data_IF_950569503631
#
_entry.id   IF_950569503631
#
_cell.length_a   1.000
_cell.length_b   1.000
_cell.length_c   1.000
_cell.angle_alpha   90.00
_cell.angle_beta   90.00
_cell.angle_gamma   90.00
#
_symmetry.space_group_name_H-M   'P 1'
#
loop_
_entity.id
_entity.type
_entity.pdbx_description
1 polymer ?
#
# COMPACT_ATOMS: atom_id res chain seq x y z
N UNK A 1 -8.80 5.80 9.96
CA UNK A 1 -7.76 5.95 8.77
C UNK A 1 -8.62 6.06 7.58
N UNK A 2 -8.28 7.44 6.91
CA UNK A 2 -8.49 7.64 5.68
C UNK A 2 -8.11 6.48 4.38
N UNK A 3 -8.12 5.51 3.71
CA UNK A 3 -7.38 4.86 2.32
C UNK A 3 -7.76 5.86 1.24
N UNK A 4 -6.16 5.86 0.37
CA UNK A 4 -6.39 6.29 -0.90
C UNK A 4 -5.81 5.20 -1.86
N UNK A 5 -7.03 5.24 -3.11
CA UNK A 5 -6.73 4.16 -4.12
C UNK A 5 -5.43 5.22 -4.53
N UNK A 6 -3.77 4.92 -5.04
CA UNK A 6 -3.16 6.05 -5.34
C UNK A 6 -3.32 5.78 -7.55
N UNK A 7 -4.16 6.58 -8.30
CA UNK A 7 -4.19 6.55 -9.48
C UNK A 7 -2.89 6.57 -10.25
N UNK A 8 -3.57 5.98 -11.61
CA UNK A 8 -2.25 6.06 -12.49
C UNK A 8 -1.38 7.51 -13.31
N UNK A 9 -2.43 8.38 -12.73
CA UNK A 9 -1.97 9.53 -12.79
C UNK A 9 -2.49 10.57 -11.78
N UNK A 10 -1.78 10.61 -10.76
CA UNK A 10 -1.48 11.78 -9.59
C UNK A 10 -1.43 12.95 -10.69
N UNK A 11 -2.23 13.82 -11.00
CA UNK A 11 -2.23 15.44 -12.00
C UNK A 11 -0.76 16.03 -11.63
N UNK A 12 -0.57 16.51 -10.41
CA UNK A 12 0.43 16.87 -9.22
C UNK A 12 0.94 16.49 -8.14
N UNK A 13 1.83 17.26 -7.39
CA UNK A 13 1.91 17.06 -5.52
C UNK A 13 0.76 17.69 -5.19
N UNK A 14 0.31 18.49 -5.44
CA UNK A 14 -1.06 19.02 -4.67
C UNK A 14 -2.24 18.25 -4.49
N UNK A 15 -2.41 17.32 -5.82
CA UNK A 15 -3.43 16.34 -5.64
C UNK A 15 -3.12 14.88 -5.12
N UNK A 16 -2.17 14.69 -4.79
CA UNK A 16 -1.70 13.35 -3.62
C UNK A 16 -2.07 13.96 -2.55
N UNK A 17 -1.35 14.91 -2.23
CA UNK A 17 -1.54 15.77 -0.39
C UNK A 17 -2.88 15.76 -0.31
N UNK A 18 -3.85 16.14 -0.98
CA UNK A 18 -5.18 16.53 -0.96
C UNK A 18 -6.41 15.46 -0.82
N UNK A 19 -5.81 14.26 -1.62
CA UNK A 19 -6.16 12.83 -1.71
C UNK A 19 -5.76 12.10 -0.52
N UNK A 20 -4.30 12.59 0.23
CA UNK A 20 -3.85 11.79 1.67
C UNK A 20 -4.71 12.75 2.84
N UNK A 21 -5.15 13.54 2.77
CA UNK A 21 -5.80 15.07 3.68
C UNK A 21 -4.44 15.42 4.75
N UNK A 22 -3.29 15.26 4.39
CA UNK A 22 -2.32 16.01 5.24
C UNK A 22 -2.17 17.49 4.75
N UNK A 23 -0.97 18.21 5.79
CA UNK A 23 -0.77 19.16 5.28
C UNK A 23 0.43 19.15 4.53
N UNK A 24 1.02 20.34 3.72
CA UNK A 24 2.28 21.13 2.90
C UNK A 24 3.46 20.94 3.55
N UNK A 25 3.45 20.95 4.58
CA UNK A 25 4.35 21.30 5.47
C UNK A 25 4.98 20.02 6.25
N UNK A 26 3.92 18.98 6.66
CA UNK A 26 3.98 18.05 6.66
C UNK A 26 5.24 16.59 6.25
N UNK A 27 6.21 16.88 7.36
CA UNK A 27 7.51 15.32 6.73
C UNK A 27 6.80 14.32 7.10
N UNK A 28 6.81 13.33 6.22
CA UNK A 28 6.05 12.01 6.16
C UNK A 28 7.36 11.04 6.06
N UNK A 29 7.69 9.62 6.40
CA UNK A 29 8.52 8.47 5.66
C UNK A 29 7.77 8.11 4.64
N UNK A 30 7.72 7.33 3.57
CA UNK A 30 7.32 6.58 3.01
C UNK A 30 7.65 5.08 3.59
N UNK A 31 6.41 4.06 3.35
CA UNK A 31 7.32 2.72 3.51
C UNK A 31 6.18 2.00 2.82
N UNK A 32 6.68 1.46 1.09
CA UNK A 32 6.33 0.17 0.29
C UNK A 32 6.48 -1.18 1.03
N UNK A 33 5.70 -2.13 0.17
CA UNK A 33 5.96 -3.08 0.17
C UNK A 33 5.50 -4.06 -1.03
N UNK A 34 6.36 -4.65 -1.35
CA UNK A 34 6.43 -5.63 -2.58
C UNK A 34 6.63 -7.12 -2.52
N UNK A 35 6.09 -7.67 -3.75
CA UNK A 35 5.97 -9.25 -3.30
C UNK A 35 5.08 -10.03 -4.08
N UNK A 36 5.15 -11.49 -4.51
CA UNK A 36 4.07 -11.64 -5.44
C UNK A 36 2.76 -12.11 -4.58
N UNK A 37 1.78 -12.36 -5.56
CA UNK A 37 0.38 -12.70 -5.01
C UNK A 37 0.70 -13.11 -3.99
N UNK A 38 -0.23 -13.76 -2.93
CA UNK A 38 -0.35 -14.69 -2.11
C UNK A 38 1.23 -14.36 -0.27
N UNK A 39 1.91 -13.23 -1.15
CA UNK A 39 2.83 -13.29 0.19
C UNK A 39 2.43 -12.65 1.18
N UNK A 40 1.65 -12.52 1.70
CA UNK A 40 0.47 -11.71 2.60
C UNK A 40 0.97 -10.27 3.11
N UNK A 41 1.32 -9.95 2.01
CA UNK A 41 1.89 -8.15 1.45
C UNK A 41 1.04 -7.06 2.80
N UNK A 42 -0.18 -7.12 2.10
CA UNK A 42 -1.62 -6.32 3.31
C UNK A 42 -1.64 -6.86 4.87
N UNK A 43 -1.84 -8.13 4.93
CA UNK A 43 -1.74 -8.50 6.02
C UNK A 43 -0.57 -7.85 7.28
N UNK A 44 0.32 -8.23 6.68
CA UNK A 44 1.98 -7.59 6.90
C UNK A 44 1.94 -5.86 7.54
N UNK A 45 1.22 -5.17 6.20
CA UNK A 45 1.41 -3.86 6.62
C UNK A 45 -0.14 -3.27 7.31
N UNK A 46 -1.12 -4.11 7.81
CA UNK A 46 -2.33 -3.83 8.82
C UNK A 46 -1.90 -4.21 10.14
N UNK A 47 -1.11 -5.57 10.47
CA UNK A 47 -0.44 -5.79 11.61
C UNK A 47 0.67 -5.19 12.01
N UNK A 48 1.65 -4.33 10.89
CA UNK A 48 2.63 -3.72 11.20
C UNK A 48 1.89 -2.18 12.07
N UNK A 49 1.08 -1.73 10.86
CA UNK A 49 1.10 -0.38 10.89
C UNK A 49 -0.33 0.21 11.84
N UNK A 50 -1.39 -0.80 11.57
CA UNK A 50 -2.54 -0.47 12.04
C UNK A 50 -3.14 -1.33 12.82
N UNK A 51 -2.09 -2.07 13.90
CA UNK A 51 -3.17 -3.06 14.84
C UNK A 51 -3.60 -3.96 14.36
N UNK A 52 -3.39 -4.44 13.27
CA UNK A 52 -4.67 -5.43 12.93
C UNK A 52 -5.78 -4.88 12.28
N UNK A 53 -6.00 -4.03 12.00
CA UNK A 53 -7.61 -3.33 11.49
C UNK A 53 -6.72 -3.59 10.20
N UNK A 54 -8.04 -3.92 9.40
CA UNK A 54 -8.09 -4.29 7.48
C UNK A 54 -8.41 -3.29 7.10
N UNK A 55 -6.91 -2.17 7.07
CA UNK A 55 -6.71 -0.88 6.42
C UNK A 55 -7.21 -1.43 4.50
N UNK A 56 -6.04 -2.46 4.27
CA UNK A 56 -5.51 -2.73 3.18
C UNK A 56 -6.62 -4.40 3.18
N UNK A 57 -7.21 -4.46 2.26
CA UNK A 57 -7.71 -5.90 1.93
C UNK A 57 -7.23 -7.11 2.42
N UNK A 58 -7.48 -7.82 3.10
CA UNK A 58 -7.10 -9.21 2.85
C UNK A 58 -7.52 -10.44 2.34
N UNK A 59 -7.34 -11.12 2.12
CA UNK A 59 -8.09 -12.29 1.47
C UNK A 59 -7.22 -13.84 1.81
N UNK A 60 -7.90 -14.58 2.33
CA UNK A 60 -7.63 -16.20 2.27
C UNK A 60 -7.13 -16.65 1.09
N UNK A 61 -7.91 -16.37 -0.16
CA UNK A 61 -8.01 -16.54 -1.55
C UNK A 61 -7.13 -15.83 -2.16
N UNK A 62 -5.47 -16.61 -3.12
CA UNK A 62 -4.68 -16.08 -3.96
C UNK A 62 -5.23 -15.27 -5.58
N UNK A 63 -6.66 -15.79 -5.56
CA UNK A 63 -7.69 -14.79 -6.66
C UNK A 63 -7.90 -13.39 -6.10
N UNK A 64 -7.95 -13.06 -4.84
CA UNK A 64 -8.47 -11.73 -4.25
C UNK A 64 -7.15 -11.55 -3.80
N UNK A 65 -6.69 -10.63 -5.02
CA UNK A 65 -4.74 -9.92 -4.74
C UNK A 65 -5.14 -8.43 -4.45
N UNK A 66 -4.57 -7.49 -4.10
CA UNK A 66 -4.65 -5.69 -4.34
C UNK A 66 -4.54 -5.60 -5.77
N UNK A 67 -5.03 -4.79 -6.28
CA UNK A 67 -4.99 -4.39 -7.37
C UNK A 67 -4.34 -3.18 -7.25
N UNK A 68 -3.39 -2.33 -8.46
CA UNK A 68 -2.89 -1.49 -8.75
C UNK A 68 -2.42 -1.41 -7.15
N UNK A 69 -1.92 0.50 -6.85
CA UNK A 69 -0.61 0.58 -5.79
C UNK A 69 -2.14 1.65 -4.82
N UNK A 70 -2.15 1.31 -3.70
CA UNK A 70 -3.11 1.96 -2.25
C UNK A 70 -2.32 2.54 -1.58
N UNK A 71 -2.65 3.60 -0.59
CA UNK A 71 -1.80 4.50 0.10
C UNK A 71 -2.65 4.30 1.45
N UNK A 72 -2.42 4.47 2.71
CA UNK A 72 -2.92 5.16 3.75
C UNK A 72 -1.98 5.76 4.71
N UNK A 73 -2.49 6.92 5.41
CA UNK A 73 -1.79 7.81 6.38
C UNK A 73 -1.64 7.30 7.44
N UNK A 74 -0.78 6.80 8.06
CA UNK A 74 -0.25 6.45 9.57
C UNK A 74 0.38 7.47 10.36
N UNK A 75 -0.62 8.14 11.09
CA UNK A 75 0.06 9.82 12.06
C UNK A 75 0.53 9.22 13.27
N UNK A 76 0.50 7.85 13.91
CA UNK A 76 1.25 7.15 14.40
C UNK A 76 2.70 7.40 14.81
N UNK A 77 2.79 6.98 13.45
CA UNK A 77 4.41 6.41 12.90
C UNK A 77 5.18 7.61 11.95
N UNK A 78 4.13 9.10 11.76
CA UNK A 78 4.25 9.67 10.52
C UNK A 78 4.73 8.69 9.36
N UNK A 79 3.91 8.01 8.73
CA UNK A 79 4.22 7.67 7.33
C UNK A 79 3.02 6.98 6.88
N UNK A 80 3.63 7.81 5.17
CA UNK A 80 2.50 7.59 4.45
C UNK A 80 3.08 5.45 3.69
N UNK A 81 2.15 4.48 4.08
CA UNK A 81 1.88 3.07 3.52
C UNK A 81 1.55 2.99 2.55
N UNK A 82 2.15 2.21 1.89
CA UNK A 82 1.86 1.96 0.36
C UNK A 82 2.20 0.27 -0.03
N UNK A 83 0.75 -0.16 -0.20
CA UNK A 83 0.85 -1.46 -0.53
C UNK A 83 0.33 -1.53 -2.30
N UNK A 84 1.25 -2.43 -2.73
CA UNK A 84 1.31 -3.05 -4.30
C UNK A 84 0.63 -3.83 -4.69
N UNK A 85 0.32 -3.92 -5.81
CA UNK A 85 -0.46 -5.21 -6.40
C UNK A 85 1.05 -6.46 -6.42
N UNK A 86 0.56 -7.17 -6.60
CA UNK A 86 0.89 -8.67 -6.24
C UNK A 86 1.16 -9.06 -7.39
N UNK A 87 2.80 -9.37 -7.86
CA UNK A 87 3.57 -9.75 -8.90
C UNK A 87 2.68 -11.28 -9.07
N UNK A 88 2.26 -11.70 -10.12
CA UNK A 88 1.31 -12.95 -10.47
C UNK A 88 3.25 -13.76 -10.96
N UNK A 89 3.50 -14.90 -10.01
CA UNK A 89 4.59 -15.49 -10.02
C UNK A 89 4.92 -15.63 -11.87
N UNK A 90 6.11 -15.07 -12.05
CA UNK A 90 6.67 -15.95 -13.27
C UNK A 90 7.08 -17.49 -12.87
N UNK A 91 6.58 -17.99 -12.36
CA UNK A 91 7.05 -19.40 -12.14
C UNK A 91 7.61 -20.24 -13.32
N UNK A 92 8.56 -19.17 -13.97
CA UNK A 92 9.90 -19.75 -14.95
C UNK A 92 11.01 -19.58 -14.09
N UNK A 93 11.88 -20.41 -13.63
CA UNK A 93 13.30 -20.03 -13.52
C UNK A 93 14.37 -18.99 -13.87
N UNK A 94 14.15 -17.64 -13.40
CA UNK A 94 15.41 -16.96 -13.96
C UNK A 94 16.35 -16.70 -12.48
N UNK A 95 16.92 -18.24 -12.44
CA UNK A 95 18.62 -17.75 -12.00
C UNK A 95 19.81 -18.69 -12.72
N UNK A 96 19.44 -17.70 -14.00
CA UNK A 96 20.82 -18.57 -14.88
C UNK A 96 22.01 -16.96 -15.16
#
# INVERSE_FOLDING_TARGET
TKKCRVRPTVSDESDFIDQLGCDRNDTFKVVSIFGNTGDGKSYTLNHTFFGGYEVFKTSPNQSSCTLGVWCSLNLQHKAVIIDTEGLLGSSSNENQ
#
